data_IF_020347000982
#
_entry.id   IF_020347000982
#
_cell.length_a   1.000
_cell.length_b   1.000
_cell.length_c   1.000
_cell.angle_alpha   90.00
_cell.angle_beta   90.00
_cell.angle_gamma   90.00
#
_symmetry.space_group_name_H-M   'P 1'
#
loop_
_entity.id
_entity.type
_entity.pdbx_description
1 polymer ?
#
# COMPACT_ATOMS: atom_id res chain seq x y z
N UNK A 1 -8.05 -15.61 -23.43
CA UNK A 1 -6.78 -15.47 -24.40
C UNK A 1 -7.04 -16.55 -24.64
N UNK A 2 -6.82 -17.16 -26.28
CA UNK A 2 -6.88 -18.10 -26.99
C UNK A 2 -6.11 -19.00 -26.63
N UNK A 3 -6.56 -20.71 -26.30
CA UNK A 3 -5.40 -21.25 -25.99
C UNK A 3 -5.04 -21.44 -24.18
N UNK A 4 -5.40 -20.49 -23.85
CA UNK A 4 -5.13 -20.15 -22.51
C UNK A 4 -6.55 -20.28 -21.51
N UNK A 5 -7.58 -19.31 -21.94
CA UNK A 5 -8.86 -19.67 -21.26
C UNK A 5 -9.46 -20.67 -21.61
N UNK A 6 -10.04 -21.62 -20.58
CA UNK A 6 -10.42 -23.06 -20.43
C UNK A 6 -11.63 -23.18 -21.74
N UNK A 7 -12.55 -21.87 -21.98
CA UNK A 7 -13.70 -21.92 -22.89
C UNK A 7 -13.22 -21.31 -24.22
N UNK A 8 -12.25 -21.15 -24.14
CA UNK A 8 -11.76 -20.37 -25.90
C UNK A 8 -10.56 -21.03 -25.96
N UNK A 9 -10.45 -22.23 -26.73
CA UNK A 9 -9.36 -22.76 -26.75
C UNK A 9 -9.26 -22.17 -28.90
N UNK A 10 -10.57 -21.97 -29.66
CA UNK A 10 -9.85 -21.19 -30.43
C UNK A 10 -10.11 -19.85 -30.23
N UNK A 11 -10.36 -19.32 -31.75
CA UNK A 11 -10.87 -17.89 -32.20
C UNK A 11 -12.51 -18.18 -32.41
N UNK A 12 -12.67 -18.99 -32.87
CA UNK A 12 -13.58 -19.75 -33.24
C UNK A 12 -15.45 -19.88 -31.28
N UNK A 13 -14.32 -20.35 -30.73
CA UNK A 13 -14.92 -20.42 -29.15
C UNK A 13 -15.00 -19.00 -28.77
N UNK A 14 -13.74 -18.30 -28.76
CA UNK A 14 -13.79 -16.85 -27.88
C UNK A 14 -14.69 -15.71 -28.68
N UNK A 15 -15.22 -16.00 -30.11
CA UNK A 15 -15.79 -14.50 -30.63
C UNK A 15 -17.30 -15.29 -30.73
N UNK A 16 -17.14 -16.83 -30.62
CA UNK A 16 -18.39 -17.32 -31.05
C UNK A 16 -19.07 -17.43 -32.66
N UNK A 17 -18.16 -17.48 -33.47
CA UNK A 17 -18.15 -17.68 -34.47
C UNK A 17 -18.47 -16.29 -35.70
N UNK A 18 -18.41 -15.44 -34.41
CA UNK A 18 -18.33 -13.88 -35.39
C UNK A 18 -17.11 -13.27 -35.67
N UNK A 19 -16.93 -12.58 -36.61
CA UNK A 19 -15.89 -11.62 -36.43
C UNK A 19 -15.63 -10.47 -36.02
N UNK A 20 -14.67 -10.25 -35.45
CA UNK A 20 -14.23 -9.57 -34.00
C UNK A 20 -14.68 -7.59 -34.87
N UNK A 21 -15.31 -6.96 -33.64
CA UNK A 21 -15.58 -5.87 -33.88
C UNK A 21 -14.17 -4.54 -34.59
N UNK A 22 -13.64 -4.97 -33.83
CA UNK A 22 -12.43 -4.06 -33.78
C UNK A 22 -10.85 -5.00 -33.66
N UNK A 23 -10.25 -5.44 -34.43
CA UNK A 23 -8.45 -5.42 -33.95
C UNK A 23 -7.35 -4.78 -33.90
N UNK A 24 -6.74 -4.78 -32.77
CA UNK A 24 -5.64 -3.88 -32.26
C UNK A 24 -4.48 -4.68 -31.96
N UNK A 25 -3.64 -4.13 -33.22
CA UNK A 25 -2.40 -4.63 -32.97
C UNK A 25 -1.49 -3.81 -32.01
N UNK A 26 -0.87 -5.54 -30.84
CA UNK A 26 -0.23 -4.50 -29.96
C UNK A 26 1.37 -5.05 -30.05
N UNK A 27 2.33 -3.59 -30.26
CA UNK A 27 3.48 -3.87 -30.53
C UNK A 27 4.36 -3.59 -30.18
N UNK A 28 5.98 -3.45 -30.02
CA UNK A 28 7.08 -2.85 -29.35
C UNK A 28 6.43 -1.12 -28.69
N UNK A 29 6.44 -1.01 -30.16
CA UNK A 29 5.75 0.79 -30.23
C UNK A 29 4.40 1.25 -29.19
N UNK A 30 3.91 0.30 -29.50
CA UNK A 30 2.64 0.85 -28.65
C UNK A 30 2.94 0.78 -26.85
N UNK A 31 3.46 -0.59 -26.74
CA UNK A 31 4.17 -0.85 -25.38
C UNK A 31 4.88 0.74 -24.39
N UNK A 32 5.90 0.98 -25.50
CA UNK A 32 6.86 2.56 -25.60
C UNK A 32 5.66 3.75 -25.18
N UNK A 33 4.57 3.65 -26.32
CA UNK A 33 3.79 4.87 -25.84
C UNK A 33 3.06 4.35 -24.81
N UNK A 34 2.47 3.73 -24.45
CA UNK A 34 1.82 3.42 -23.19
C UNK A 34 2.89 3.59 -21.78
N UNK A 35 3.73 2.85 -21.86
CA UNK A 35 4.54 3.52 -21.08
C UNK A 35 5.12 5.21 -20.79
N UNK A 36 4.80 5.86 -21.81
CA UNK A 36 5.57 7.11 -21.78
C UNK A 36 4.33 8.20 -21.18
N UNK A 37 2.98 7.51 -21.67
CA UNK A 37 1.90 8.52 -21.43
C UNK A 37 1.51 7.96 -19.38
N UNK A 38 2.06 6.40 -19.24
CA UNK A 38 1.38 6.34 -17.91
C UNK A 38 2.88 6.87 -17.20
N UNK A 39 3.88 7.76 -17.61
CA UNK A 39 4.59 8.75 -16.75
C UNK A 39 4.79 9.73 -16.87
N UNK A 40 3.62 10.07 -16.03
CA UNK A 40 3.69 11.75 -16.07
C UNK A 40 4.42 12.52 -15.23
N UNK A 41 5.23 12.23 -14.83
CA UNK A 41 6.57 13.38 -14.12
C UNK A 41 7.65 13.45 -14.66
N UNK A 42 8.66 14.20 -15.08
CA UNK A 42 10.06 14.61 -15.39
C UNK A 42 10.97 14.66 -14.44
N UNK A 43 10.42 14.18 -13.17
CA UNK A 43 11.24 14.25 -11.32
C UNK A 43 12.04 13.12 -11.65
N UNK A 44 13.36 13.03 -11.27
CA UNK A 44 14.04 11.90 -11.34
C UNK A 44 14.33 11.68 -10.18
N UNK A 45 13.86 12.16 -8.78
CA UNK A 45 14.06 12.15 -7.84
C UNK A 45 12.76 10.98 -7.46
N UNK A 46 13.03 9.80 -7.00
CA UNK A 46 12.16 8.67 -6.33
C UNK A 46 12.24 8.13 -4.83
N UNK A 47 10.63 8.10 -4.60
CA UNK A 47 10.22 7.94 -2.95
C UNK A 47 10.09 6.40 -3.09
N UNK A 48 10.00 5.78 -4.11
CA UNK A 48 9.50 4.54 -3.92
C UNK A 48 9.24 3.34 -5.27
N UNK A 49 9.99 2.41 -5.47
CA UNK A 49 9.82 1.51 -5.97
C UNK A 49 9.01 0.84 -5.64
N UNK A 50 7.83 0.31 -6.39
CA UNK A 50 6.75 -0.83 -5.76
C UNK A 50 6.59 -1.56 -7.58
N UNK A 51 6.43 -3.32 -7.82
CA UNK A 51 6.16 -4.02 -8.72
C UNK A 51 5.89 -5.15 -8.00
N UNK A 52 5.20 -5.89 -9.03
CA UNK A 52 4.72 -6.98 -9.11
C UNK A 52 3.44 -7.49 -8.37
N UNK A 53 2.48 -6.05 -8.57
CA UNK A 53 1.25 -6.25 -8.29
C UNK A 53 -0.19 -7.01 -8.97
N UNK A 54 -0.23 -8.22 -8.91
CA UNK A 54 -0.44 -9.10 -7.47
C UNK A 54 0.32 -10.04 -7.54
N UNK A 55 1.00 -10.47 -8.50
CA UNK A 55 1.42 -11.63 -8.97
C UNK A 55 3.21 -11.63 -9.34
N UNK A 56 3.93 -11.02 -8.58
CA UNK A 56 5.29 -10.83 -9.26
C UNK A 56 5.45 -12.62 -9.14
N UNK A 57 5.88 -13.14 -10.09
CA UNK A 57 6.45 -14.23 -10.52
C UNK A 57 7.82 -14.97 -9.74
N UNK A 58 7.99 -16.24 -9.32
CA UNK A 58 9.25 -16.62 -9.21
C UNK A 58 10.31 -16.57 -10.24
N UNK A 59 10.30 -16.22 -11.02
CA UNK A 59 11.59 -15.77 -12.37
C UNK A 59 11.06 -14.60 -12.33
N UNK A 60 10.30 -13.81 -11.89
CA UNK A 60 11.15 -12.45 -11.95
C UNK A 60 11.84 -11.89 -10.43
N UNK A 61 11.25 -13.10 -9.27
CA UNK A 61 12.29 -13.11 -8.28
C UNK A 61 14.05 -13.13 -8.93
N UNK A 62 13.50 -14.60 -9.41
CA UNK A 62 15.29 -14.99 -10.01
C UNK A 62 15.91 -13.44 -10.67
N UNK A 63 15.41 -12.87 -11.73
CA UNK A 63 16.07 -12.02 -12.45
C UNK A 63 16.11 -10.15 -10.97
N UNK A 64 15.32 -9.85 -10.25
CA UNK A 64 15.36 -9.31 -9.14
C UNK A 64 16.92 -9.43 -8.73
N UNK A 65 17.04 -10.77 -8.36
CA UNK A 65 18.20 -11.33 -7.55
C UNK A 65 19.05 -10.96 -8.24
N UNK A 66 19.41 -11.48 -9.19
CA UNK A 66 20.65 -10.96 -10.12
C UNK A 66 20.80 -9.44 -10.74
N UNK A 67 19.74 -8.28 -10.54
CA UNK A 67 20.30 -7.51 -10.58
C UNK A 67 20.43 -6.76 -9.49
N UNK A 68 20.12 -7.32 -8.36
CA UNK A 68 20.78 -6.91 -7.05
C UNK A 68 21.76 -7.45 -6.13
N UNK A 69 22.74 -8.51 -7.38
CA UNK A 69 23.88 -9.08 -6.54
C UNK A 69 24.53 -7.84 -6.25
N UNK A 70 25.36 -7.61 -5.48
CA UNK A 70 26.18 -6.21 -4.89
C UNK A 70 25.74 -5.50 -4.92
N UNK A 71 24.92 -4.76 -4.83
CA UNK A 71 23.56 -3.97 -5.04
C UNK A 71 22.49 -3.57 -3.18
N UNK A 72 22.45 -2.69 -3.10
CA UNK A 72 21.27 -2.42 -2.21
C UNK A 72 20.61 -1.01 -2.91
N UNK A 73 19.26 -1.05 -2.46
CA UNK A 73 18.17 0.00 -2.93
C UNK A 73 18.75 1.36 -2.16
N UNK A 74 18.86 2.52 -1.84
CA UNK A 74 18.87 3.74 -1.34
C UNK A 74 18.16 3.88 -0.04
N UNK A 75 18.60 4.01 0.77
CA UNK A 75 17.55 4.21 1.79
C UNK A 75 16.39 5.09 1.81
N UNK A 76 16.59 6.33 0.96
CA UNK A 76 15.95 7.10 0.47
C UNK A 76 14.81 6.86 -0.23
N UNK A 77 14.91 5.62 -0.66
CA UNK A 77 14.00 4.92 -1.61
C UNK A 77 13.10 3.38 -1.31
N UNK A 78 12.34 3.59 -1.12
CA UNK A 78 11.39 1.77 -0.79
C UNK A 78 10.96 1.05 -1.61
N UNK A 79 11.68 -0.04 -1.76
CA UNK A 79 11.17 -0.95 -3.21
C UNK A 79 10.46 -1.84 -1.97
N UNK A 80 9.79 -1.79 -2.55
CA UNK A 80 8.33 -3.25 -2.99
C UNK A 80 8.21 -4.38 -3.64
N UNK A 81 7.90 -5.43 -3.45
CA UNK A 81 7.21 -6.78 -4.02
C UNK A 81 6.35 -7.14 -3.61
N UNK A 82 5.51 -7.02 -4.90
CA UNK A 82 4.25 -7.44 -4.47
C UNK A 82 3.62 -9.15 -4.64
N UNK A 83 3.50 -10.32 -3.95
CA UNK A 83 3.64 -11.46 -5.09
C UNK A 83 1.85 -12.29 -4.21
N UNK A 84 2.13 -13.73 -4.68
CA UNK A 84 0.86 -13.95 -4.04
C UNK A 84 1.61 -15.45 -3.13
N UNK A 85 0.37 -15.77 -1.94
CA UNK A 85 1.31 -16.36 -0.73
C UNK A 85 2.13 -17.91 -1.15
N UNK A 86 1.30 -18.37 -2.63
CA UNK A 86 2.27 -19.52 -2.73
C UNK A 86 3.69 -19.00 -3.74
N UNK A 87 3.88 -18.10 -4.34
CA UNK A 87 4.68 -18.24 -5.14
C UNK A 87 5.55 -17.66 -3.87
N UNK A 88 5.38 -16.63 -2.40
CA UNK A 88 6.39 -16.47 -1.48
C UNK A 88 6.73 -17.21 -0.89
N UNK A 89 6.65 -18.68 -0.62
CA UNK A 89 6.62 -19.80 0.10
C UNK A 89 8.07 -20.10 -0.55
N UNK A 90 8.30 -20.16 -1.86
CA UNK A 90 9.83 -20.68 -2.88
C UNK A 90 10.94 -19.80 -2.12
N UNK A 91 10.91 -18.34 -2.71
CA UNK A 91 11.80 -17.52 -2.07
C UNK A 91 12.28 -17.86 -0.32
N UNK A 92 11.13 -18.29 0.35
CA UNK A 92 11.52 -18.04 1.92
C UNK A 92 12.00 -19.38 2.00
N UNK A 93 11.68 -20.69 1.30
CA UNK A 93 12.54 -21.66 1.71
C UNK A 93 13.83 -21.70 1.27
N UNK A 94 14.17 -21.13 0.51
CA UNK A 94 15.78 -20.67 -0.18
C UNK A 94 16.56 -19.64 0.34
N UNK A 95 16.07 -19.40 1.47
CA UNK A 95 16.43 -18.14 2.33
C UNK A 95 16.63 -16.48 1.53
N UNK A 96 15.99 -16.81 0.67
CA UNK A 96 15.67 -15.29 -0.47
C UNK A 96 15.27 -14.30 0.57
N UNK A 97 14.68 -14.54 1.20
CA UNK A 97 13.62 -13.11 1.88
C UNK A 97 14.65 -12.38 2.96
N UNK A 98 16.00 -13.56 3.11
CA UNK A 98 17.19 -12.57 4.33
C UNK A 98 17.79 -11.17 3.11
N UNK A 99 18.00 -12.29 2.03
CA UNK A 99 18.97 -11.51 1.07
C UNK A 99 18.32 -10.61 0.90
N UNK A 100 16.97 -10.43 0.15
CA UNK A 100 16.08 -9.41 -0.48
C UNK A 100 15.94 -8.51 0.74
N UNK A 101 15.66 -8.58 2.09
CA UNK A 101 15.42 -7.38 2.34
C UNK A 101 16.72 -6.75 2.94
N UNK A 102 17.97 -7.51 2.82
CA UNK A 102 19.85 -6.75 2.99
C UNK A 102 19.72 -5.88 1.80
N UNK A 103 19.36 -6.59 0.87
CA UNK A 103 19.08 -5.79 -0.34
C UNK A 103 18.10 -4.17 -0.46
N UNK A 104 17.47 -4.22 0.70
CA UNK A 104 16.17 -3.36 1.25
C UNK A 104 15.16 -3.57 0.34
N UNK A 105 14.85 -4.49 -0.11
CA UNK A 105 13.27 -5.26 -0.68
C UNK A 105 12.56 -5.85 0.46
N UNK A 106 11.41 -5.39 -0.24
CA UNK A 106 10.24 -5.78 1.09
C UNK A 106 9.36 -6.40 0.37
N UNK A 107 9.30 -7.75 0.80
CA UNK A 107 7.87 -8.62 -0.24
C UNK A 107 6.75 -8.49 0.82
N UNK A 108 5.32 -8.20 -0.21
CA UNK A 108 4.27 -7.75 0.41
C UNK A 108 3.40 -8.86 -0.17
N UNK A 109 2.57 -9.58 0.59
CA UNK A 109 1.72 -10.65 0.02
C UNK A 109 0.30 -10.48 0.31
N UNK A 110 -0.22 -10.89 -0.46
CA UNK A 110 -1.80 -10.96 -0.38
C UNK A 110 -2.66 -8.89 -0.46
N UNK A 111 -2.09 -8.27 -0.71
CA UNK A 111 -2.45 -6.98 -0.93
C UNK A 111 -1.72 -6.42 -2.16
N UNK A 112 -1.92 -5.14 -2.60
CA UNK A 112 -1.98 -4.69 -3.53
C UNK A 112 -0.90 -3.24 -2.80
N UNK A 113 0.33 -2.83 -2.87
CA UNK A 113 1.36 -1.64 -2.46
C UNK A 113 0.83 -0.32 -2.73
N UNK A 114 -0.71 -0.54 -3.65
CA UNK A 114 -0.82 0.48 -4.40
C UNK A 114 -1.64 1.41 -3.44
N UNK A 115 -2.51 0.17 -2.93
CA UNK A 115 -3.93 0.87 -1.98
C UNK A 115 -4.19 0.59 -0.44
N UNK A 116 -3.21 -0.23 -0.19
CA UNK A 116 -3.20 -0.12 1.68
C UNK A 116 -1.80 0.83 2.16
N UNK A 117 -2.10 1.68 2.94
CA UNK A 117 -0.76 2.29 3.52
C UNK A 117 -0.64 1.57 4.87
N UNK A 118 0.46 1.58 5.37
CA UNK A 118 0.83 0.94 6.51
C UNK A 118 1.70 1.54 7.46
N UNK A 119 0.80 2.12 8.63
CA UNK A 119 1.82 3.20 9.17
C UNK A 119 2.68 2.24 10.32
N UNK A 120 3.93 2.75 10.11
CA UNK A 120 5.33 2.50 11.07
C UNK A 120 5.60 2.31 12.12
N UNK A 121 4.36 3.53 12.96
CA UNK A 121 4.39 4.17 14.36
C UNK A 121 3.37 4.20 14.51
N UNK A 122 2.89 3.97 16.11
CA UNK A 122 1.79 4.76 16.51
C UNK A 122 1.38 6.23 16.74
N UNK A 123 0.35 6.37 16.47
CA UNK A 123 -0.04 7.63 16.03
C UNK A 123 -0.89 8.52 16.82
N UNK A 124 -0.64 9.53 17.21
CA UNK A 124 -2.12 10.52 18.16
C UNK A 124 -2.69 11.12 17.43
N UNK A 125 -3.97 10.90 17.21
CA UNK A 125 -5.11 11.76 16.86
C UNK A 125 -5.16 13.26 17.45
N UNK A 126 -5.06 13.26 18.61
CA UNK A 126 -4.40 14.53 19.43
C UNK A 126 -3.04 15.08 18.94
N UNK A 127 -3.35 16.33 17.90
CA UNK A 127 -2.23 17.34 17.36
C UNK A 127 -1.60 16.20 16.50
N UNK A 128 -1.58 15.56 16.14
CA UNK A 128 -0.79 14.66 14.75
C UNK A 128 -2.11 14.11 13.83
N UNK A 129 -2.88 14.31 13.79
CA UNK A 129 -3.95 14.58 12.45
C UNK A 129 -4.54 15.96 12.02
N UNK A 130 -4.03 16.86 11.06
CA UNK A 130 -4.88 17.68 11.00
C UNK A 130 -6.79 16.87 10.43
N UNK A 131 -7.56 17.72 11.23
CA UNK A 131 -8.72 17.51 11.28
C UNK A 131 -9.55 17.57 10.13
N UNK A 132 -9.51 18.60 9.42
CA UNK A 132 -10.09 18.89 8.13
C UNK A 132 -9.43 18.36 7.05
N UNK A 133 -8.24 17.63 6.58
CA UNK A 133 -7.47 17.02 5.75
C UNK A 133 -7.22 15.56 6.26
N UNK A 134 -7.15 15.02 7.16
CA UNK A 134 -6.58 13.85 7.35
C UNK A 134 -4.69 13.63 7.25
N UNK A 135 -4.29 14.68 7.60
CA UNK A 135 -2.63 14.76 7.19
C UNK A 135 -2.21 14.40 8.55
N UNK A 136 -1.14 13.96 8.33
CA UNK A 136 -0.28 13.37 9.23
C UNK A 136 0.60 14.77 9.90
N UNK A 137 0.31 15.61 10.89
CA UNK A 137 1.46 16.46 11.07
C UNK A 137 2.01 16.31 11.98
N UNK A 138 2.35 15.38 12.79
CA UNK A 138 3.22 15.00 13.70
C UNK A 138 4.20 14.68 13.08
N UNK A 139 5.56 15.85 13.11
CA UNK A 139 6.88 15.80 12.46
C UNK A 139 7.88 14.79 13.50
N UNK A 140 7.45 14.08 14.48
CA UNK A 140 8.12 12.85 14.67
C UNK A 140 7.66 11.68 14.05
N UNK A 141 6.59 11.35 13.82
CA UNK A 141 5.68 10.30 12.55
C UNK A 141 6.65 10.06 11.64
N UNK A 142 7.22 8.67 11.52
CA UNK A 142 7.57 8.43 10.33
C UNK A 142 6.90 8.72 9.03
N UNK A 143 6.06 9.12 8.79
CA UNK A 143 5.00 9.47 7.67
C UNK A 143 4.71 10.75 7.79
N UNK A 144 5.29 11.11 8.64
CA UNK A 144 4.47 12.63 8.59
C UNK A 144 4.22 13.49 7.16
N UNK A 145 2.80 13.99 6.97
CA UNK A 145 2.29 14.74 5.60
C UNK A 145 1.86 13.89 5.49
N UNK A 146 1.87 12.78 4.99
CA UNK A 146 0.80 11.28 4.84
C UNK A 146 -0.31 11.13 4.98
N UNK A 147 -1.48 11.11 4.37
CA UNK A 147 -3.00 11.41 4.79
C UNK A 147 -3.55 9.97 5.16
N UNK A 148 -4.40 9.82 6.73
CA UNK A 148 -5.24 8.96 6.71
C UNK A 148 -6.42 9.02 6.50
N UNK A 149 -6.69 9.72 5.57
CA UNK A 149 -8.20 9.41 4.64
C UNK A 149 -8.20 8.57 4.11
N UNK A 150 -9.12 7.88 3.53
CA UNK A 150 -10.16 6.74 3.38
C UNK A 150 -8.85 5.52 3.30
N UNK A 151 -8.10 5.28 4.54
CA UNK A 151 -6.78 4.39 4.29
C UNK A 151 -7.57 3.56 5.53
N UNK A 152 -6.91 1.97 5.00
CA UNK A 152 -6.47 1.11 6.35
C UNK A 152 -5.58 1.48 6.76
N UNK A 153 -5.24 2.03 8.73
CA UNK A 153 -4.45 2.13 9.18
C UNK A 153 -3.97 0.66 9.81
N UNK A 154 -2.52 0.37 9.83
CA UNK A 154 -2.35 -0.54 10.62
C UNK A 154 -1.03 -0.13 11.72
N UNK A 155 -1.41 -0.02 13.13
CA UNK A 155 -0.73 0.86 14.58
C UNK A 155 -0.61 -0.17 14.89
N UNK A 156 0.74 0.04 15.58
CA UNK A 156 1.05 -0.87 17.27
C UNK A 156 0.20 -0.31 17.98
N UNK A 157 0.08 0.51 18.70
CA UNK A 157 -0.99 1.20 19.18
C UNK A 157 -1.55 2.70 18.92
N UNK A 158 -2.14 3.49 19.81
CA UNK A 158 -2.23 4.92 19.89
C UNK A 158 -1.19 5.91 20.60
N UNK A 159 -0.93 6.83 20.64
CA UNK A 159 0.05 7.13 21.47
C UNK A 159 -0.70 8.89 21.55
N UNK A 160 -0.73 8.87 23.45
CA UNK A 160 -1.12 10.44 23.36
C UNK A 160 -2.09 9.97 24.31
N UNK A 161 -2.93 11.36 25.09
CA UNK A 161 -4.22 11.00 25.92
C UNK A 161 -5.82 10.30 25.50
N UNK A 162 -6.07 10.52 26.40
CA UNK A 162 -8.00 10.04 25.82
C UNK A 162 -8.53 11.53 25.38
N UNK A 163 -8.24 12.50 24.78
CA UNK A 163 -8.55 13.26 24.20
C UNK A 163 -8.48 13.13 22.59
N UNK A 164 -7.86 11.77 22.46
CA UNK A 164 -7.62 11.47 20.68
C UNK A 164 -8.64 10.91 20.16
N UNK A 165 -9.15 10.09 21.28
CA UNK A 165 -10.77 9.91 20.83
C UNK A 165 -11.59 11.04 20.42
N UNK A 166 -12.08 11.76 20.97
CA UNK A 166 -12.73 12.86 20.10
C UNK A 166 -12.16 13.80 18.88
N UNK A 167 -10.78 13.93 18.61
CA UNK A 167 -10.21 14.12 17.24
C UNK A 167 -10.68 13.06 16.32
N UNK A 168 -10.22 11.61 17.16
CA UNK A 168 -10.91 10.49 15.91
C UNK A 168 -11.69 10.89 15.52
N UNK A 169 -13.34 11.23 16.22
CA UNK A 169 -14.52 11.18 15.97
C UNK A 169 -14.50 12.41 15.11
N UNK A 170 -13.87 13.57 15.33
CA UNK A 170 -14.18 14.45 14.31
C UNK A 170 -13.83 14.61 13.07
N UNK A 171 -12.71 13.77 12.39
CA UNK A 171 -11.70 13.27 11.40
C UNK A 171 -12.52 12.66 10.75
N UNK A 172 -13.31 11.51 11.37
CA UNK A 172 -14.59 10.47 10.75
C UNK A 172 -15.52 10.91 10.44
N UNK A 173 -16.03 12.26 11.04
CA UNK A 173 -17.15 13.00 11.31
C UNK A 173 -17.06 13.79 9.82
N UNK A 174 -15.81 14.44 9.80
CA UNK A 174 -15.48 15.28 8.16
C UNK A 174 -14.87 14.18 7.08
N UNK A 175 -14.95 13.29 7.20
CA UNK A 175 -14.78 12.67 6.19
C UNK A 175 -13.02 12.07 5.67
N UNK A 176 -12.60 12.60 6.50
CA UNK A 176 -11.22 12.54 5.93
C UNK A 176 -10.53 11.76 7.39
N UNK A 177 -11.24 10.76 7.71
CA UNK A 177 -10.98 9.61 8.57
C UNK A 177 -10.60 8.26 7.89
N UNK A 178 -9.95 7.65 8.38
CA UNK A 178 -9.17 6.07 7.96
C UNK A 178 -10.96 4.99 7.47
N UNK A 179 -10.46 4.22 6.40
CA UNK A 179 -11.42 3.59 6.37
C UNK A 179 -11.53 2.16 7.40
N UNK A 180 -10.54 1.73 7.66
CA UNK A 180 -9.93 1.26 8.76
C UNK A 180 -8.96 0.75 9.81
N UNK A 181 -9.27 0.67 11.03
CA UNK A 181 -8.34 0.57 12.39
C UNK A 181 -7.28 -0.48 12.48
N UNK A 182 -6.51 -1.20 12.07
CA UNK A 182 -5.95 -2.61 12.71
C UNK A 182 -4.68 -2.39 13.68
N UNK A 183 -4.36 -2.79 14.87
CA UNK A 183 -3.90 -2.54 16.02
C UNK A 183 -2.85 -3.74 16.40
N UNK A 184 -1.96 -3.78 16.94
CA UNK A 184 -1.38 -4.78 17.63
C UNK A 184 -1.50 -4.66 19.42
N UNK A 185 -1.93 -3.78 19.82
CA UNK A 185 -2.45 -4.11 20.99
C UNK A 185 -3.53 -3.03 21.52
N UNK A 186 -4.52 -3.56 22.46
CA UNK A 186 -6.03 -2.95 22.33
C UNK A 186 -5.43 -1.65 22.99
N UNK A 187 -5.99 -0.89 22.23
CA UNK A 187 -6.15 1.08 22.89
C UNK A 187 -7.61 1.14 22.81
N UNK A 188 -8.05 1.38 24.06
CA UNK A 188 -9.50 1.96 24.28
C UNK A 188 -9.59 3.25 23.78
N UNK A 189 -8.96 4.26 23.42
CA UNK A 189 -8.92 5.50 23.59
C UNK A 189 -9.25 5.84 21.82
N UNK A 190 -8.59 4.43 20.92
CA UNK A 190 -9.22 4.49 19.39
C UNK A 190 -10.55 3.66 19.64
N UNK A 191 -10.48 2.99 20.33
CA UNK A 191 -12.31 1.96 20.10
C UNK A 191 -12.91 3.24 20.56
N UNK A 192 -12.92 4.03 21.22
CA UNK A 192 -13.90 4.56 22.09
C UNK A 192 -14.07 5.89 20.71
N UNK A 193 -12.94 6.68 19.55
CA UNK A 193 -13.36 7.71 19.39
C UNK A 193 -14.10 6.89 18.10
N UNK A 194 -13.97 5.66 17.55
CA UNK A 194 -14.85 4.82 16.41
C UNK A 194 -15.87 4.77 16.62
N UNK A 195 -15.91 4.39 18.01
CA UNK A 195 -17.71 4.26 18.37
C UNK A 195 -18.26 5.42 18.91
N UNK A 196 -17.95 6.18 19.60
CA UNK A 196 -18.88 7.99 19.31
C UNK A 196 -19.17 8.21 17.73
N UNK A 197 -17.81 8.05 16.93
CA UNK A 197 -18.30 8.43 15.64
C UNK A 197 -19.61 7.56 15.04
N UNK A 198 -19.28 6.27 15.13
CA UNK A 198 -20.41 5.53 14.79
C UNK A 198 -21.75 5.87 15.09
N UNK A 199 -21.78 6.15 17.05
CA UNK A 199 -22.87 6.70 17.84
C UNK A 199 -23.70 7.92 17.11
N UNK A 200 -22.51 9.11 17.22
CA UNK A 200 -23.23 10.17 17.40
C UNK A 200 -23.08 10.60 15.48
N UNK A 201 -22.67 10.01 14.55
CA UNK A 201 -22.26 10.65 13.11
C UNK A 201 -23.24 9.49 12.35
N UNK A 202 -23.07 8.26 12.87
CA UNK A 202 -23.43 7.28 11.74
C UNK A 202 -22.66 7.00 10.85
N UNK A 203 -21.43 7.15 11.35
CA UNK A 203 -20.08 6.69 10.15
C UNK A 203 -19.21 5.63 11.17
N UNK A 204 -19.68 4.84 10.65
CA UNK A 204 -18.50 3.29 10.92
C UNK A 204 -17.37 3.19 10.49
N UNK A 205 -16.38 3.09 11.76
CA UNK A 205 -14.90 2.76 11.25
C UNK A 205 -14.55 1.62 12.01
N UNK A 206 -13.96 0.34 10.82
CA UNK A 206 -14.07 -0.61 11.72
C UNK A 206 -12.60 -0.60 12.61
N UNK A 207 -12.43 -0.92 13.79
CA UNK A 207 -11.13 -1.32 14.88
C UNK A 207 -11.10 -2.39 15.18
N UNK A 208 -9.61 -3.34 14.60
CA UNK A 208 -9.45 -4.55 14.67
C UNK A 208 -8.28 -4.59 15.65
N UNK A 209 -7.94 -5.78 16.86
CA UNK A 209 -6.62 -5.73 17.44
C UNK A 209 -6.67 -7.25 16.90
N UNK A 210 -4.95 -7.10 15.62
CA UNK A 210 -4.89 -8.53 15.68
C UNK A 210 -3.88 -9.10 16.86
N UNK A 211 -3.60 -10.58 16.71
CA UNK A 211 -2.71 -11.16 17.70
C UNK A 211 -1.78 -11.21 17.29
N UNK A 212 -0.72 -11.29 18.03
CA UNK A 212 0.70 -12.02 17.80
C UNK A 212 1.22 -12.16 16.22
N UNK A 213 1.53 -13.16 15.80
CA UNK A 213 2.16 -13.35 14.05
C UNK A 213 1.14 -12.89 13.94
N UNK A 214 -0.32 -12.56 13.71
CA UNK A 214 -1.16 -12.00 12.62
C UNK A 214 -0.74 -10.10 12.51
N UNK A 215 -0.57 -9.44 13.54
CA UNK A 215 0.24 -8.47 13.76
C UNK A 215 1.59 -8.53 12.63
N UNK A 216 2.41 -9.17 12.85
CA UNK A 216 3.99 -9.38 12.84
C UNK A 216 3.73 -9.73 11.09
N UNK A 217 2.78 -10.68 10.64
CA UNK A 217 2.50 -10.28 9.16
C UNK A 217 1.88 -9.32 8.56
N UNK A 218 0.94 -8.54 9.18
CA UNK A 218 0.32 -7.12 8.63
C UNK A 218 1.37 -6.06 8.83
N UNK A 219 2.74 -6.15 9.44
CA UNK A 219 3.41 -5.61 9.54
C UNK A 219 4.30 -5.36 8.40
N UNK A 220 4.76 -6.64 7.97
CA UNK A 220 5.48 -7.27 7.22
C UNK A 220 4.64 -6.96 5.10
N UNK A 221 3.57 -6.35 5.19
CA UNK A 221 2.97 -5.76 4.31
C UNK A 221 3.50 -4.33 4.49
N UNK A 222 4.00 -3.48 3.83
CA UNK A 222 4.57 -1.83 3.43
C UNK A 222 4.11 -1.40 2.76
N UNK A 223 3.80 -0.06 2.66
CA UNK A 223 3.75 0.96 1.63
C UNK A 223 4.23 2.12 2.82
N UNK A 224 4.87 2.74 2.43
CA UNK A 224 5.55 3.97 2.56
C UNK A 224 5.23 5.26 2.02
N UNK A 225 4.79 6.77 2.34
CA UNK A 225 4.53 7.55 2.11
C UNK A 225 5.68 8.45 1.90
N UNK A 226 5.88 9.16 0.96
CA UNK A 226 6.69 10.39 0.96
C UNK A 226 5.93 11.39 0.60
N UNK A 227 6.16 12.39 1.06
CA UNK A 227 5.18 13.71 0.63
C UNK A 227 6.69 14.71 0.27
N UNK A 228 5.98 14.73 -1.54
CA UNK A 228 6.64 15.76 -2.33
C UNK A 228 6.48 17.45 -1.03
N UNK A 229 7.25 17.70 -0.59
CA UNK A 229 7.53 18.87 0.10
C UNK A 229 7.62 20.20 -0.81
N UNK A 230 6.96 20.98 -1.06
CA UNK A 230 7.16 22.42 -1.40
C UNK A 230 5.91 23.09 -2.18
N UNK A 231 4.70 23.26 -2.30
CA UNK A 231 4.24 24.56 -3.00
C UNK A 231 4.94 25.87 -2.11
N UNK A 232 5.69 25.95 -3.63
CA UNK A 232 5.75 27.69 -3.33
C UNK A 232 4.59 28.38 -3.80
N UNK A 233 3.67 29.11 -2.80
CA UNK A 233 3.21 30.29 -3.40
C UNK A 233 4.24 31.41 -3.43
N UNK A 234 4.15 32.44 -4.34
CA UNK A 234 4.04 33.60 -4.35
C UNK A 234 3.84 34.17 -5.73
N UNK A 235 3.13 35.41 -5.17
CA UNK A 235 2.29 36.28 -6.47
C UNK A 235 2.89 36.52 -7.65
#
# INVERSE_FOLDING_TARGET
MVGVTPEAATLGDAFGGRAPERTIEVGPDTLRQAFRELTSTTETTLGAVSIGTPHFSYDEFTRLRALLVGRRSSPAVEFFVSTGRDIAGAPRRRGWGRELRASGVQVVTDTCTYITPILSGPLSFWGGVHEATGDITDTHHPQHGASVSGRVLLLPGGRGSSSSSSVLAEVIRGGVGPAAILLGERDPIIALGAMVAEALYGRCVPVLVLRGDDYARARSWRRTHRTNGGRGRTA
#
